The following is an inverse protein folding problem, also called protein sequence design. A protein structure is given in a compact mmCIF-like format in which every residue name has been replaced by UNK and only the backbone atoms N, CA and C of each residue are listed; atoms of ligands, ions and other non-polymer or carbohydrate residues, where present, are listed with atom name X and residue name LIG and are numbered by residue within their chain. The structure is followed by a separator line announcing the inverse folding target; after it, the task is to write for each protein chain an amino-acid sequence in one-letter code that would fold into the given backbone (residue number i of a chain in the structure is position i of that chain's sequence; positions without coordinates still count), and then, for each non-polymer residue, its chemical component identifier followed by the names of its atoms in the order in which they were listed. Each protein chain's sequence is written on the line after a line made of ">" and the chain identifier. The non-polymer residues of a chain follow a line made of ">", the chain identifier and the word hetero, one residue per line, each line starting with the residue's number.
data_IF_019534429394
#
_entry.id   IF_019534429394
#
_cell.length_a   1.000
_cell.length_b   1.000
_cell.length_c   1.000
_cell.angle_alpha   90.00
_cell.angle_beta   90.00
_cell.angle_gamma   90.00
#
_symmetry.space_group_name_H-M   'P 1'
#
loop_
_entity.id
_entity.type
_entity.pdbx_description
1 polymer ?
#
# COMPACT_ATOMS: atom_id res chain seq x y z
N UNK A 1 13.83 21.96 -1.18
CA UNK A 1 13.78 20.83 -2.08
C UNK A 1 12.00 20.42 -2.07
N UNK A 2 10.89 20.88 -2.96
CA UNK A 2 9.61 20.44 -2.77
C UNK A 2 9.24 18.86 -2.91
N UNK A 3 10.20 18.30 -3.61
CA UNK A 3 9.88 17.24 -4.13
C UNK A 3 8.91 16.80 -4.98
N UNK A 4 8.63 15.49 -5.42
CA UNK A 4 7.61 15.33 -6.19
C UNK A 4 6.13 15.66 -6.62
N UNK A 5 5.57 16.31 -7.02
CA UNK A 5 4.21 16.91 -7.14
C UNK A 5 3.85 16.58 -8.33
N UNK A 6 2.35 16.07 -8.17
CA UNK A 6 1.22 15.80 -9.38
C UNK A 6 -0.04 16.70 -8.60
N UNK A 7 -0.32 17.56 -9.62
CA UNK A 7 -1.32 18.86 -9.67
C UNK A 7 -2.14 18.12 -11.07
N UNK A 8 -3.58 17.93 -10.54
CA UNK A 8 -4.91 17.68 -11.15
C UNK A 8 -4.31 16.55 -12.18
N UNK A 9 -3.45 15.66 -11.71
CA UNK A 9 -2.95 15.27 -13.39
C UNK A 9 -3.86 14.00 -13.57
N UNK A 10 -3.88 13.99 -15.23
CA UNK A 10 -4.94 13.18 -15.77
C UNK A 10 -4.67 12.72 -17.11
N UNK A 11 -4.88 11.50 -17.48
CA UNK A 11 -4.59 10.87 -18.86
C UNK A 11 -6.16 10.14 -19.11
N UNK A 12 -6.27 10.52 -20.23
CA UNK A 12 -7.60 10.31 -21.48
C UNK A 12 -6.78 9.50 -22.51
N UNK A 13 -7.40 7.87 -22.60
CA UNK A 13 -7.24 7.03 -23.86
C UNK A 13 -8.49 6.66 -24.43
N UNK A 14 -8.79 7.46 -25.70
CA UNK A 14 -9.75 7.88 -26.83
C UNK A 14 -10.85 7.81 -25.55
N UNK A 15 -12.40 7.34 -25.24
CA UNK A 15 -13.04 7.66 -24.49
C UNK A 15 -12.50 7.24 -23.01
N UNK A 16 -11.87 6.58 -22.54
CA UNK A 16 -11.68 6.19 -21.18
C UNK A 16 -11.15 6.99 -20.66
N UNK A 17 -11.02 7.53 -18.97
CA UNK A 17 -10.47 8.43 -18.36
C UNK A 17 -9.31 7.24 -17.46
N UNK A 18 -8.51 7.14 -17.86
CA UNK A 18 -7.41 6.28 -16.97
C UNK A 18 -6.80 6.86 -15.43
N UNK A 19 -7.06 8.41 -15.82
CA UNK A 19 -5.99 8.77 -14.80
C UNK A 19 -6.80 10.19 -14.49
N UNK A 20 -7.78 10.80 -13.64
CA UNK A 20 -8.45 11.70 -13.09
C UNK A 20 -8.72 12.66 -11.83
N UNK A 21 -8.02 13.89 -12.53
CA UNK A 21 -7.65 14.84 -11.24
C UNK A 21 -7.44 14.59 -10.05
N UNK A 22 -6.17 14.03 -10.19
CA UNK A 22 -4.94 13.21 -9.37
C UNK A 22 -3.79 14.36 -8.91
N UNK A 23 -3.91 14.70 -7.55
CA UNK A 23 -3.40 15.05 -7.06
C UNK A 23 -2.82 14.27 -5.59
N UNK A 24 -1.22 14.38 -6.23
CA UNK A 24 -0.24 13.88 -5.10
C UNK A 24 1.18 14.85 -4.77
N UNK A 25 1.46 15.03 -3.70
CA UNK A 25 2.78 15.75 -2.56
C UNK A 25 3.74 14.37 -2.68
N UNK A 26 4.59 13.94 -2.76
CA UNK A 26 6.09 13.25 -2.12
C UNK A 26 7.14 14.06 -1.89
N UNK A 27 7.37 13.63 -0.83
CA UNK A 27 8.79 14.77 0.25
C UNK A 27 9.59 13.74 -0.85
N UNK A 28 10.65 14.66 -0.40
CA UNK A 28 12.53 14.17 -0.46
C UNK A 28 12.48 13.18 0.62
N UNK A 29 12.97 12.00 -0.10
CA UNK A 29 13.41 10.85 0.66
C UNK A 29 12.05 9.91 1.51
N UNK A 30 10.97 10.19 0.77
CA UNK A 30 9.62 9.79 0.77
C UNK A 30 9.33 8.44 0.19
N UNK A 31 8.63 7.55 0.88
CA UNK A 31 8.51 6.11 0.11
C UNK A 31 6.98 6.25 -0.23
N UNK A 32 6.32 6.40 -1.07
CA UNK A 32 5.17 6.26 -1.59
C UNK A 32 4.41 5.59 -2.51
N UNK A 33 3.89 4.46 -1.91
CA UNK A 33 2.57 3.02 -2.81
C UNK A 33 1.54 3.84 -3.44
N UNK A 34 1.51 3.73 -4.70
CA UNK A 34 -0.06 3.73 -5.56
C UNK A 34 -0.80 2.22 -4.76
N UNK A 35 -1.80 2.07 -4.49
CA UNK A 35 -2.11 1.13 -4.66
C UNK A 35 -3.53 0.80 -4.99
N UNK A 36 -3.84 -0.45 -5.51
CA UNK A 36 -5.40 -0.32 -6.04
C UNK A 36 -6.12 -1.31 -6.92
N UNK A 37 -7.33 -1.69 -7.31
CA UNK A 37 -7.72 -2.74 -8.27
C UNK A 37 -6.87 -2.94 -9.48
N UNK A 38 -7.00 -3.83 -10.00
CA UNK A 38 -6.20 -3.71 -11.37
C UNK A 38 -7.83 -2.37 -12.51
N UNK A 39 -5.85 -1.76 -13.24
CA UNK A 39 -7.29 -0.59 -14.11
C UNK A 39 -7.48 0.54 -13.81
N UNK A 40 -6.98 0.46 -12.26
CA UNK A 40 -7.30 1.90 -11.86
C UNK A 40 -6.37 3.00 -12.05
N UNK A 41 -5.63 2.60 -12.54
CA UNK A 41 -4.41 4.08 -13.62
C UNK A 41 -3.55 4.00 -12.60
N UNK A 42 -3.04 3.05 -11.80
CA UNK A 42 -1.15 2.78 -10.96
C UNK A 42 -0.28 3.63 -12.15
N UNK A 43 0.06 1.82 -12.77
CA UNK A 43 0.85 1.89 -14.03
C UNK A 43 0.96 3.00 -15.04
N UNK A 44 -0.64 3.51 -14.91
CA UNK A 44 -0.37 4.78 -16.20
C UNK A 44 0.20 6.39 -15.44
N UNK A 45 -0.05 6.39 -14.18
CA UNK A 45 0.59 7.46 -13.27
C UNK A 45 1.87 7.14 -13.04
N UNK A 46 2.57 5.76 -13.08
CA UNK A 46 4.06 6.02 -12.61
C UNK A 46 4.77 6.02 -14.25
N UNK A 47 4.08 5.95 -15.36
CA UNK A 47 4.31 6.07 -16.74
C UNK A 47 4.52 7.17 -17.34
N UNK A 48 3.61 8.00 -16.19
CA UNK A 48 3.26 10.00 -16.66
C UNK A 48 4.84 10.26 -15.81
N UNK A 49 4.75 9.59 -14.59
CA UNK A 49 6.06 10.53 -14.02
C UNK A 49 7.02 9.93 -14.74
N UNK A 50 7.47 8.84 -15.21
CA UNK A 50 8.55 8.40 -15.63
C UNK A 50 8.93 8.98 -16.97
N UNK A 51 7.85 10.12 -17.53
CA UNK A 51 8.08 10.59 -18.89
C UNK A 51 7.36 9.62 -20.44
N UNK A 52 7.39 8.55 -20.28
CA UNK A 52 6.72 7.44 -21.44
C UNK A 52 5.23 7.28 -21.68
N UNK A 53 4.69 8.09 -20.72
CA UNK A 53 3.30 8.97 -21.05
C UNK A 53 3.20 10.18 -20.77
N UNK A 54 2.80 11.01 -22.39
CA UNK A 54 2.26 12.22 -21.40
C UNK A 54 0.64 13.11 -21.42
N UNK A 55 0.22 13.48 -19.98
CA UNK A 55 -0.41 13.84 -19.42
C UNK A 55 -1.22 14.91 -20.52
N UNK A 56 -3.06 14.65 -20.58
CA UNK A 56 -4.00 15.12 -21.28
C UNK A 56 -4.35 16.17 -20.35
N UNK A 57 -4.13 16.61 -18.79
CA UNK A 57 -4.74 17.43 -18.28
C UNK A 57 -3.98 17.66 -16.68
N UNK A 58 -3.32 18.36 -16.12
CA UNK A 58 -2.87 18.46 -14.95
C UNK A 58 -0.97 18.78 -15.29
N UNK A 59 -0.15 18.83 -14.34
CA UNK A 59 1.30 19.04 -14.09
C UNK A 59 2.03 18.06 -13.01
N UNK A 60 3.26 17.55 -13.80
CA UNK A 60 4.01 17.05 -12.91
C UNK A 60 5.71 17.66 -13.31
N UNK A 61 5.77 17.94 -11.39
CA UNK A 61 7.14 18.56 -10.96
C UNK A 61 7.73 17.70 -10.27
N UNK A 62 9.18 18.49 -10.42
CA UNK A 62 10.04 18.05 -9.35
C UNK A 62 10.99 19.15 -8.79
N UNK A 63 10.95 19.17 -7.56
CA UNK A 63 11.69 20.23 -6.80
C UNK A 63 10.80 21.53 -7.46
N UNK A 64 10.35 22.22 -7.78
CA UNK A 64 9.49 23.10 -8.62
C UNK A 64 9.78 23.50 -10.35
N UNK A 65 10.46 22.22 -10.94
CA UNK A 65 10.36 22.08 -12.34
C UNK A 65 9.73 21.51 -12.78
N UNK A 66 8.84 21.92 -13.60
CA UNK A 66 7.81 21.05 -14.81
C UNK A 66 8.50 20.17 -15.38
N UNK A 67 8.09 19.04 -15.27
CA UNK A 67 8.68 17.85 -16.33
C UNK A 67 7.98 17.33 -16.86
N UNK A 68 6.19 17.69 -16.86
CA UNK A 68 5.08 17.21 -17.59
C UNK A 68 3.98 17.87 -17.74
N UNK A 69 3.57 18.71 -18.78
CA UNK A 69 2.23 19.09 -18.79
C UNK A 69 1.65 18.96 -20.24
N UNK A 70 0.10 19.41 -20.45
CA UNK A 70 -0.35 19.49 -21.55
C UNK A 70 0.44 20.01 -22.96
N UNK A 71 1.35 20.82 -22.47
CA UNK A 71 2.02 22.23 -23.27
C UNK A 71 3.54 21.45 -23.68
N UNK A 72 3.77 20.30 -23.12
CA UNK A 72 5.18 19.49 -23.36
C UNK A 72 5.72 18.64 -22.28
N UNK A 73 6.87 17.50 -22.94
CA UNK A 73 7.45 17.06 -22.02
C UNK A 73 8.95 16.78 -21.83
N UNK A 74 9.61 16.78 -20.57
CA UNK A 74 10.82 16.39 -20.59
C UNK A 74 10.80 14.84 -20.84
N UNK A 75 11.30 14.55 -21.66
CA UNK A 75 12.04 12.82 -21.91
C UNK A 75 12.20 12.46 -20.83
N UNK A 76 12.21 11.12 -21.00
CA UNK A 76 12.49 10.24 -19.49
C UNK A 76 14.24 10.05 -19.53
N UNK A 77 14.77 10.67 -20.14
CA UNK A 77 16.75 10.34 -19.93
C UNK A 77 16.90 11.75 -19.38
N UNK A 78 16.26 12.63 -19.07
CA UNK A 78 16.55 13.70 -19.10
C UNK A 78 16.05 14.14 -17.48
N UNK A 79 14.87 13.45 -16.93
CA UNK A 79 14.50 13.32 -15.24
C UNK A 79 14.75 13.26 -14.67
N UNK A 80 16.27 12.58 -14.51
CA UNK A 80 17.26 12.24 -13.51
C UNK A 80 16.67 11.05 -12.43
N UNK A 81 15.22 10.32 -13.22
CA UNK A 81 15.04 9.44 -12.14
C UNK A 81 15.53 8.02 -13.05
N UNK A 82 15.08 7.19 -11.92
CA UNK A 82 15.70 5.46 -12.23
C UNK A 82 14.21 4.38 -12.56
N UNK A 83 13.98 4.02 -13.07
CA UNK A 83 12.91 2.70 -13.12
C UNK A 83 13.18 1.64 -12.96
N UNK A 84 12.71 0.26 -12.12
CA UNK A 84 12.35 -0.91 -12.16
C UNK A 84 11.08 -1.52 -12.86
N UNK A 85 11.21 -2.08 -13.94
CA UNK A 85 10.10 -2.79 -14.47
C UNK A 85 9.92 -3.96 -13.88
N UNK A 86 8.74 -4.68 -14.02
CA UNK A 86 8.19 -5.80 -13.56
C UNK A 86 9.28 -7.25 -14.17
N UNK A 87 9.78 -6.66 -15.62
CA UNK A 87 10.73 -7.58 -15.81
C UNK A 87 12.10 -7.48 -15.77
N UNK A 88 12.28 -6.84 -14.48
CA UNK A 88 13.61 -6.41 -14.17
C UNK A 88 14.31 -5.71 -15.08
N UNK A 89 13.91 -5.74 -16.50
CA UNK A 89 15.46 -5.28 -17.74
C UNK A 89 16.41 -5.44 -17.68
N UNK A 90 17.00 -6.25 -17.08
CA UNK A 90 18.93 -6.81 -16.74
C UNK A 90 19.32 -7.62 -18.29
N UNK A 91 20.28 -6.77 -18.15
CA UNK A 91 20.76 -7.31 -20.05
C UNK A 91 21.59 -8.54 -19.76
N UNK A 92 21.41 -9.37 -20.57
CA UNK A 92 21.20 -11.11 -20.18
C UNK A 92 23.12 -10.98 -20.73
N UNK A 93 23.74 -10.22 -21.34
CA UNK A 93 25.51 -10.63 -22.32
C UNK A 93 26.22 -9.57 -21.31
N UNK A 94 25.72 -9.20 -20.29
CA UNK A 94 26.47 -8.22 -19.21
C UNK A 94 26.45 -8.89 -18.09
N UNK A 95 28.25 -9.36 -17.52
CA UNK A 95 27.84 -9.75 -15.96
C UNK A 95 26.94 -8.82 -14.95
N UNK A 96 26.71 -9.02 -13.87
CA UNK A 96 26.12 -8.26 -12.59
C UNK A 96 27.02 -6.88 -12.52
N UNK A 97 28.42 -7.38 -12.09
CA UNK A 97 29.44 -5.50 -12.13
C UNK A 97 29.03 -4.77 -13.39
N UNK A 98 28.82 -5.36 -14.88
CA UNK A 98 28.80 -4.32 -15.81
C UNK A 98 27.05 -4.15 -16.16
N UNK A 99 26.24 -4.67 -15.77
CA UNK A 99 24.59 -4.35 -15.81
C UNK A 99 24.45 -2.98 -14.42
N UNK A 100 25.38 -2.96 -13.68
CA UNK A 100 25.15 -2.03 -12.29
C UNK A 100 26.00 -0.85 -12.84
N UNK A 101 27.07 -1.32 -13.35
CA UNK A 101 28.38 -0.11 -13.87
C UNK A 101 27.44 0.80 -15.64
N UNK A 102 26.97 0.10 -15.59
CA UNK A 102 25.93 0.76 -17.23
C UNK A 102 25.69 2.57 -17.12
N UNK A 103 24.46 2.46 -15.95
CA UNK A 103 24.17 4.07 -15.95
C UNK A 103 25.31 5.09 -15.93
N UNK A 104 26.26 4.08 -14.98
CA UNK A 104 27.69 5.32 -14.53
C UNK A 104 28.08 5.72 -15.95
N UNK A 105 28.37 4.50 -16.40
CA UNK A 105 29.38 4.50 -18.06
C UNK A 105 28.82 5.12 -19.03
N UNK A 106 27.61 5.21 -19.36
CA UNK A 106 26.74 6.09 -20.51
C UNK A 106 26.85 7.85 -19.28
N UNK A 107 27.41 8.22 -18.20
CA UNK A 107 27.16 9.49 -17.44
C UNK A 107 28.82 10.15 -17.60
N UNK A 108 29.78 9.05 -18.62
CA UNK A 108 30.83 9.06 -18.84
C UNK A 108 31.89 9.41 -17.23
N UNK A 109 31.19 8.74 -16.32
CA UNK A 109 31.81 8.81 -14.82
C UNK A 109 34.20 8.11 -15.01
N UNK A 110 34.66 9.05 -14.51
CA UNK A 110 36.33 7.66 -14.39
C UNK A 110 36.09 6.38 -13.84
N UNK A 111 36.56 5.93 -14.19
CA UNK A 111 36.66 3.90 -13.99
C UNK A 111 37.16 4.24 -12.35
N UNK A 112 37.75 4.49 -11.43
CA UNK A 112 37.79 4.28 -10.75
C UNK A 112 36.45 5.41 -9.42
N UNK A 113 36.37 5.83 -10.12
CA UNK A 113 34.51 6.38 -9.30
C UNK A 113 33.47 5.38 -9.29
N UNK A 114 33.52 4.59 -10.85
CA UNK A 114 32.35 3.52 -11.16
C UNK A 114 32.77 2.35 -10.35
N UNK A 115 33.84 1.98 -10.46
CA UNK A 115 34.63 0.50 -9.29
C UNK A 115 34.28 0.77 -8.27
N UNK A 116 34.63 2.36 -7.58
CA UNK A 116 34.03 2.16 -6.12
C UNK A 116 32.76 2.37 -5.60
N UNK A 117 31.48 2.91 -6.55
CA UNK A 117 30.30 2.99 -6.49
C UNK A 117 29.86 1.63 -7.18
N UNK A 118 30.08 0.99 -7.92
CA UNK A 118 29.62 -0.34 -8.43
C UNK A 118 29.98 -1.45 -7.29
N UNK A 119 31.06 -1.43 -6.29
CA UNK A 119 31.57 -2.31 -5.31
C UNK A 119 30.76 -1.85 -3.92
N UNK A 120 30.69 -0.90 -4.09
CA UNK A 120 29.58 -0.06 -2.61
C UNK A 120 28.06 -0.79 -2.83
N UNK A 121 27.26 -0.26 -3.70
CA UNK A 121 25.61 -0.81 -4.19
C UNK A 121 25.65 -2.14 -4.15
N UNK A 122 26.91 -3.40 -4.97
CA UNK A 122 26.95 -4.62 -4.57
C UNK A 122 27.50 -5.29 -3.25
N UNK A 123 28.15 -4.23 -2.13
CA UNK A 123 28.08 -4.80 -0.64
C UNK A 123 27.00 -4.59 0.17
N UNK A 124 26.27 -3.55 -0.71
CA UNK A 124 24.77 -3.25 -0.07
C UNK A 124 23.47 -4.18 -0.20
N UNK A 125 23.62 -4.55 -1.61
CA UNK A 125 22.75 -5.56 -1.65
C UNK A 125 23.06 -7.04 -1.61
N UNK A 126 24.51 -7.03 -0.89
CA UNK A 126 24.57 -8.78 -0.73
C UNK A 126 25.16 -9.30 -1.92
N UNK A 127 25.74 -8.66 -3.19
CA UNK A 127 25.97 -9.10 -4.19
C UNK A 127 27.29 -9.47 -4.90
N UNK A 128 28.44 -8.76 -4.01
CA UNK A 128 29.47 -8.73 -4.26
C UNK A 128 30.44 -9.68 -5.01
N UNK A 129 29.97 -11.10 -4.08
CA UNK A 129 30.77 -12.34 -4.60
C UNK A 129 30.24 -13.10 -6.01
N UNK A 130 29.21 -12.52 -6.94
CA UNK A 130 28.89 -12.65 -7.66
C UNK A 130 28.83 -11.50 -8.89
N UNK A 131 29.86 -10.56 -8.57
CA UNK A 131 29.94 -9.26 -9.54
C UNK A 131 30.12 -10.26 -10.96
N UNK A 132 31.09 -11.16 -11.30
CA UNK A 132 31.49 -11.27 -12.67
C UNK A 132 30.43 -12.41 -13.13
N UNK A 133 29.09 -12.89 -12.46
CA UNK A 133 28.35 -13.73 -13.22
C UNK A 133 27.51 -12.88 -13.97
N UNK A 134 26.88 -13.84 -15.01
CA UNK A 134 25.94 -13.83 -15.49
C UNK A 134 24.32 -13.61 -15.05
N UNK A 135 23.48 -13.27 -15.85
CA UNK A 135 21.87 -13.38 -15.53
C UNK A 135 21.89 -14.48 -15.45
N UNK A 136 21.89 -15.65 -16.16
CA UNK A 136 21.13 -16.73 -16.58
C UNK A 136 21.76 -17.55 -15.50
N UNK A 137 22.87 -17.16 -14.82
CA UNK A 137 23.35 -18.22 -13.15
C UNK A 137 22.65 -17.42 -11.93
N UNK A 138 21.87 -16.87 -12.16
CA UNK A 138 21.53 -15.87 -10.95
C UNK A 138 20.32 -16.31 -10.66
N UNK A 139 19.47 -16.36 -9.49
CA UNK A 139 18.40 -16.58 -9.11
C UNK A 139 17.16 -15.67 -9.38
N UNK A 140 15.87 -15.43 -9.27
CA UNK A 140 14.74 -14.49 -9.50
C UNK A 140 15.37 -13.47 -8.52
N UNK A 141 15.02 -13.96 -7.36
CA UNK A 141 16.16 -13.29 -6.32
C UNK A 141 17.00 -12.30 -6.03
N UNK A 142 18.19 -12.54 -6.35
CA UNK A 142 19.40 -12.02 -7.27
C UNK A 142 18.91 -11.66 -8.43
N UNK A 143 18.63 -11.41 -9.01
CA UNK A 143 18.37 -10.68 -10.59
C UNK A 143 17.38 -9.22 -9.97
N UNK A 144 16.71 -9.79 -8.84
CA UNK A 144 15.88 -8.25 -8.55
C UNK A 144 16.88 -7.61 -7.88
N UNK A 145 18.12 -8.15 -6.49
CA UNK A 145 18.64 -7.22 -6.14
C UNK A 145 19.78 -6.57 -7.42
N UNK A 146 20.30 -7.38 -8.48
CA UNK A 146 20.70 -6.47 -9.50
C UNK A 146 20.55 -5.54 -9.91
N UNK A 147 19.02 -5.51 -10.13
CA UNK A 147 17.92 -4.47 -10.70
C UNK A 147 18.16 -3.41 -9.56
N UNK A 148 17.96 -3.78 -8.81
CA UNK A 148 17.65 -2.58 -7.79
C UNK A 148 18.98 -1.63 -7.40
N UNK A 149 20.66 -2.60 -7.52
CA UNK A 149 21.27 -2.15 -7.52
C UNK A 149 21.86 -0.77 -8.73
N UNK A 150 21.56 -1.56 -9.78
CA UNK A 150 21.38 -0.67 -11.30
C UNK A 150 20.32 0.35 -11.15
N UNK A 151 19.79 0.41 -10.48
CA UNK A 151 18.61 1.63 -10.25
C UNK A 151 19.29 2.49 -9.09
N UNK A 152 19.91 2.79 -8.25
CA UNK A 152 20.67 3.12 -7.46
C UNK A 152 21.89 3.63 -7.21
N UNK A 153 22.82 2.87 -8.07
CA UNK A 153 24.07 3.16 -8.29
C UNK A 153 24.42 4.67 -9.01
N UNK A 154 23.58 5.14 -9.93
CA UNK A 154 23.25 6.42 -10.33
C UNK A 154 22.29 7.66 -9.48
N UNK A 155 22.23 7.08 -8.14
CA UNK A 155 21.79 8.07 -7.50
C UNK A 155 20.40 8.81 -7.90
N UNK A 156 19.44 8.01 -8.46
CA UNK A 156 18.05 9.44 -8.53
C UNK A 156 17.91 10.43 -7.96
N UNK A 157 16.76 11.26 -8.66
CA UNK A 157 16.03 11.74 -7.99
C UNK A 157 14.68 11.19 -7.73
N UNK A 158 14.31 10.42 -8.10
CA UNK A 158 13.27 9.67 -7.71
C UNK A 158 13.94 8.20 -8.41
N UNK A 159 13.40 7.21 -7.70
CA UNK A 159 12.85 5.70 -7.99
C UNK A 159 11.86 5.24 -7.82
N UNK A 160 11.70 4.71 -9.39
CA UNK A 160 10.28 4.55 -9.72
C UNK A 160 10.30 2.51 -9.53
N UNK A 161 9.07 2.01 -8.84
CA UNK A 161 8.87 0.56 -9.25
C UNK A 161 7.49 0.47 -9.69
N UNK A 162 7.67 -0.48 -10.72
CA UNK A 162 6.21 -0.98 -11.46
C UNK A 162 6.00 -2.28 -11.57
N UNK A 163 5.59 -2.73 -9.93
CA UNK A 163 5.58 -4.08 -9.20
C UNK A 163 6.94 -4.98 -9.64
N UNK A 164 7.38 -4.52 -8.43
CA UNK A 164 8.48 -5.32 -8.97
C UNK A 164 8.13 -6.46 -8.35
N UNK A 165 8.19 -7.27 -7.51
CA UNK A 165 7.67 -8.46 -6.79
C UNK A 165 6.60 -8.88 -7.38
N UNK A 166 6.28 -8.83 -8.41
CA UNK A 166 4.83 -9.77 -8.95
C UNK A 166 5.54 -10.92 -9.34
N UNK A 167 6.77 -11.13 -9.83
CA UNK A 167 7.07 -12.94 -10.80
C UNK A 167 7.87 -13.12 -9.75
N UNK A 168 7.80 -13.25 -7.97
CA UNK A 168 8.58 -13.99 -7.08
C UNK A 168 7.40 -15.08 -6.32
N UNK A 169 7.91 -16.15 -5.73
CA UNK A 169 7.09 -16.90 -5.10
C UNK A 169 7.17 -15.94 -3.33
N UNK A 170 6.08 -16.50 -2.75
CA UNK A 170 5.28 -15.71 -1.46
C UNK A 170 6.93 -15.93 -0.70
N UNK A 171 7.80 -16.54 -0.37
CA UNK A 171 8.76 -16.42 0.58
C UNK A 171 9.84 -15.31 0.60
N UNK A 172 10.24 -15.75 -1.15
CA UNK A 172 11.00 -15.02 -1.65
C UNK A 172 10.68 -13.27 -1.62
N UNK A 173 9.10 -13.01 -1.77
CA UNK A 173 8.83 -11.63 -2.11
C UNK A 173 8.93 -11.44 -0.78
N UNK A 174 8.16 -11.83 0.31
CA UNK A 174 8.34 -11.51 1.32
C UNK A 174 10.12 -11.17 1.98
N UNK A 175 10.78 -11.86 1.50
CA UNK A 175 12.44 -11.07 1.96
C UNK A 175 12.97 -10.33 1.24
N UNK A 176 11.82 -9.95 -0.14
CA UNK A 176 12.52 -9.25 -0.99
C UNK A 176 12.15 -7.42 -0.79
N UNK A 177 10.98 -7.63 0.10
CA UNK A 177 9.80 -6.61 0.96
C UNK A 177 10.68 -5.65 1.69
N UNK A 178 11.16 -6.40 2.53
CA UNK A 178 12.06 -6.05 3.86
C UNK A 178 13.97 -5.96 2.70
N UNK A 179 14.29 -6.04 1.84
CA UNK A 179 15.37 -5.64 1.34
C UNK A 179 14.62 -4.24 0.70
N UNK A 180 14.23 -4.28 -0.23
CA UNK A 180 13.55 -2.67 -1.11
C UNK A 180 13.36 -2.16 0.29
N UNK A 181 12.59 -2.10 1.23
CA UNK A 181 12.52 -1.22 2.19
C UNK A 181 13.68 -0.68 3.09
N UNK A 182 14.79 -1.65 3.07
CA UNK A 182 16.06 -1.39 4.02
C UNK A 182 17.09 -0.90 3.21
N UNK A 183 17.33 -0.53 1.78
CA UNK A 183 17.62 -0.05 0.49
C UNK A 183 17.08 1.27 0.92
N UNK A 184 15.68 1.32 0.87
CA UNK A 184 15.05 2.70 1.03
C UNK A 184 15.79 3.63 2.18
N UNK A 185 15.82 2.95 3.22
CA UNK A 185 16.12 3.83 4.32
C UNK A 185 17.74 3.70 4.27
N UNK A 186 18.40 3.06 4.07
CA UNK A 186 19.75 3.56 3.76
C UNK A 186 20.04 5.08 2.35
N UNK A 187 19.42 4.88 1.67
CA UNK A 187 19.87 6.07 0.70
C UNK A 187 18.60 6.61 0.22
N UNK A 188 17.78 6.91 0.96
CA UNK A 188 16.98 7.59 1.39
C UNK A 188 15.92 8.74 0.20
N UNK A 189 16.45 8.25 -0.64
CA UNK A 189 15.78 7.96 -2.48
C UNK A 189 14.29 8.15 -2.45
N UNK A 190 13.50 9.28 -2.62
CA UNK A 190 12.35 9.59 -2.82
C UNK A 190 11.80 8.11 -3.83
N UNK A 191 11.15 7.40 -3.68
CA UNK A 191 9.85 6.34 -4.41
C UNK A 191 8.61 6.29 -4.43
N UNK A 192 8.64 6.09 -5.33
CA UNK A 192 7.24 5.67 -6.24
C UNK A 192 7.01 4.33 -6.38
N UNK A 193 6.06 3.70 -5.81
CA UNK A 193 5.63 1.86 -5.81
C UNK A 193 4.49 1.62 -6.09
N UNK A 194 4.61 1.40 -7.36
CA UNK A 194 2.72 0.20 -7.97
C UNK A 194 3.25 -1.21 -7.56
N UNK A 195 1.27 -1.19 -6.83
CA UNK A 195 1.58 -2.63 -6.23
C UNK A 195 0.34 -3.05 -6.09
N UNK A 196 -0.34 -4.20 -6.48
CA UNK A 196 -1.58 -4.85 -6.01
C UNK A 196 -1.78 -5.46 -4.81
N UNK A 197 -0.44 -5.74 -4.05
CA UNK A 197 -0.52 -6.34 -3.06
C UNK A 197 -0.24 -5.42 -1.87
N UNK A 198 -1.52 -5.31 -1.02
CA UNK A 198 -1.93 -4.47 0.39
C UNK A 198 -0.37 -4.79 1.45
N UNK A 199 0.21 -6.23 1.24
CA UNK A 199 1.09 -6.52 2.53
C UNK A 199 2.58 -5.73 1.85
N UNK A 200 2.49 -5.90 0.70
CA UNK A 200 3.48 -4.93 0.09
C UNK A 200 3.61 -3.10 0.48
N UNK A 201 2.70 -2.57 0.02
CA UNK A 201 2.57 -1.39 0.35
C UNK A 201 2.65 -1.41 1.92
N UNK A 202 1.91 -1.90 3.26
CA UNK A 202 2.11 -1.84 4.43
C UNK A 202 3.03 -1.51 4.94
N UNK A 203 4.50 -2.76 4.28
CA UNK A 203 5.88 -2.58 4.95
C UNK A 203 6.37 -1.99 4.33
N UNK A 204 6.73 -1.53 3.24
CA UNK A 204 7.46 -0.22 2.55
C UNK A 204 7.21 0.84 2.67
N UNK A 205 6.55 0.90 2.82
CA UNK A 205 5.79 2.50 2.06
C UNK A 205 5.46 3.79 3.62
N UNK A 206 5.86 4.43 3.21
CA UNK A 206 5.77 5.96 4.67
C UNK A 206 4.27 6.24 4.28
N UNK A 207 3.58 6.32 3.24
CA UNK A 207 2.27 6.67 2.95
C UNK A 207 2.22 5.81 1.76
N UNK A 208 0.41 5.44 1.96
CA UNK A 208 -0.15 4.38 0.85
C UNK A 208 -1.24 5.64 -0.09
N UNK A 209 -1.36 5.69 -1.37
CA UNK A 209 -2.03 6.66 -2.11
C UNK A 209 -3.21 5.28 -2.71
N UNK A 210 -4.15 5.32 -2.08
CA UNK A 210 -5.47 4.04 -2.47
C UNK A 210 -5.62 4.73 -3.85
N UNK A 211 -5.75 3.95 -4.86
CA UNK A 211 -6.37 4.22 -6.06
C UNK A 211 -7.81 3.44 -6.77
N UNK A 212 -8.74 4.20 -6.97
CA UNK A 212 -9.67 3.30 -7.51
C UNK A 212 -10.55 4.33 -8.54
N UNK A 213 -10.88 3.70 -9.96
CA UNK A 213 -11.60 4.91 -11.18
C UNK A 213 -10.76 5.70 -11.61
N UNK A 214 -9.17 5.38 -11.41
CA UNK A 214 -8.37 6.86 -11.49
C UNK A 214 -8.36 8.04 -10.88
N UNK A 215 -8.99 7.63 -9.77
CA UNK A 215 -8.82 8.65 -9.15
C UNK A 215 -8.09 8.50 -7.61
N UNK A 216 -7.79 9.35 -6.93
CA UNK A 216 -6.82 9.50 -5.17
C UNK A 216 -8.16 9.30 -4.59
N UNK A 217 -8.80 8.06 -4.06
CA UNK A 217 -9.55 7.76 -2.86
C UNK A 217 -9.24 8.32 -1.61
N UNK A 218 -7.99 7.84 -0.89
CA UNK A 218 -7.10 8.41 0.25
C UNK A 218 -5.82 8.17 0.04
N UNK A 219 -5.29 8.78 0.65
CA UNK A 219 -3.57 8.88 0.80
C UNK A 219 -3.56 9.25 2.17
N UNK A 220 -2.37 7.99 3.49
CA UNK A 220 -2.52 8.26 4.32
C UNK A 220 -1.43 7.03 4.95
N UNK A 221 -0.81 7.12 6.08
CA UNK A 221 0.23 5.89 6.51
C UNK A 221 -0.25 4.63 6.47
N UNK A 222 0.21 3.98 6.47
CA UNK A 222 -0.53 2.17 6.58
C UNK A 222 -1.17 2.21 7.65
N UNK A 223 -0.92 2.53 8.88
CA UNK A 223 -2.13 2.29 9.97
C UNK A 223 -3.35 3.14 9.65
N UNK A 224 -3.03 3.90 9.49
CA UNK A 224 -4.45 5.24 9.37
C UNK A 224 -5.21 4.93 8.60
N UNK A 225 -4.98 4.14 7.07
CA UNK A 225 -5.73 3.69 6.17
C UNK A 225 -6.35 2.42 6.45
N UNK A 226 -5.70 1.05 7.29
CA UNK A 226 -6.22 0.14 8.02
C UNK A 226 -7.03 0.63 9.34
N UNK A 227 -6.63 1.71 10.04
CA UNK A 227 -7.49 2.05 11.24
C UNK A 227 -8.73 3.18 11.04
N UNK A 228 -8.51 4.13 10.54
CA UNK A 228 -9.12 5.04 9.73
C UNK A 228 -9.46 5.41 8.38
N UNK A 229 -9.97 4.27 7.59
CA UNK A 229 -10.52 4.22 6.36
C UNK A 229 -11.77 5.32 6.27
N UNK A 230 -11.75 5.97 5.48
CA UNK A 230 -12.29 7.51 4.82
C UNK A 230 -13.87 7.03 3.91
N UNK A 231 -13.42 6.03 3.53
CA UNK A 231 -14.98 5.82 2.23
C UNK A 231 -14.65 3.96 2.60
N UNK A 232 -16.32 3.97 2.31
CA UNK A 232 -16.58 2.18 2.17
C UNK A 232 -15.71 1.74 1.63
N UNK A 233 -15.13 2.28 0.03
CA UNK A 233 -14.12 1.70 -0.42
C UNK A 233 -12.94 0.91 0.39
N UNK A 234 -12.47 2.07 0.39
CA UNK A 234 -10.82 2.09 1.25
C UNK A 234 -11.28 0.82 2.55
N UNK A 235 -12.01 1.13 3.58
CA UNK A 235 -12.31 0.20 4.04
C UNK A 235 -12.52 -1.19 3.62
N UNK A 236 -13.16 -1.34 2.66
CA UNK A 236 -13.53 -3.04 2.09
C UNK A 236 -12.15 -3.55 1.44
N UNK A 237 -11.44 -2.29 0.72
CA UNK A 237 -10.17 -3.09 -0.13
C UNK A 237 -9.29 -3.17 0.62
N UNK A 238 -8.95 -1.98 1.87
CA UNK A 238 -7.85 -2.34 3.15
C UNK A 238 -8.27 -3.48 3.92
N UNK A 239 -7.76 -4.48 4.11
CA UNK A 239 -8.54 -5.76 4.49
C UNK A 239 -9.62 -6.03 4.55
N UNK A 240 -10.02 -6.68 5.49
CA UNK A 240 -11.35 -7.57 6.00
C UNK A 240 -11.84 -6.44 6.73
N UNK A 241 -13.43 -5.98 6.85
CA UNK A 241 -14.00 -5.32 7.93
C UNK A 241 -15.70 -5.41 7.83
N UNK A 242 -16.40 -5.32 8.96
CA UNK A 242 -18.06 -5.34 9.05
C UNK A 242 -18.16 -4.00 9.03
N UNK A 243 -19.05 -3.68 8.17
CA UNK A 243 -20.26 -2.71 8.05
C UNK A 243 -21.47 -2.78 8.53
N UNK A 244 -21.57 -2.07 9.03
CA UNK A 244 -23.19 -1.35 9.88
C UNK A 244 -23.72 -0.52 9.97
N UNK A 245 -24.96 -0.25 9.62
CA UNK A 245 -25.87 0.92 8.94
C UNK A 245 -26.43 0.91 10.49
N UNK A 246 -26.79 1.67 10.67
CA UNK A 246 -27.06 2.65 12.01
C UNK A 246 -27.82 4.01 11.70
N UNK A 247 -28.61 4.61 12.98
CA UNK A 247 -28.84 6.01 12.77
C UNK A 247 -28.13 7.16 14.12
N UNK A 248 -27.72 8.05 13.32
CA UNK A 248 -27.24 9.10 15.07
C UNK A 248 -28.35 9.94 15.11
N UNK A 249 -29.01 9.80 16.62
CA UNK A 249 -29.22 11.30 17.05
C UNK A 249 -29.49 10.87 18.39
N UNK A 250 -29.50 12.09 19.74
CA UNK A 250 -29.93 12.31 20.64
C UNK A 250 -28.35 11.54 21.31
N UNK A 251 -26.87 11.85 20.92
CA UNK A 251 -26.27 11.91 21.55
C UNK A 251 -25.34 10.09 21.05
N UNK A 252 -26.07 9.32 20.32
CA UNK A 252 -26.42 7.77 20.43
C UNK A 252 -26.30 7.44 18.93
N UNK A 253 -25.42 6.22 18.20
CA UNK A 253 -26.11 5.49 17.35
C UNK A 253 -26.59 4.55 17.68
N UNK A 254 -27.94 4.37 17.08
CA UNK A 254 -28.62 3.38 17.07
C UNK A 254 -28.30 2.45 16.19
N UNK A 255 -28.01 1.00 16.42
CA UNK A 255 -27.60 0.06 15.60
C UNK A 255 -29.17 -0.88 15.70
N UNK A 256 -29.17 -1.86 14.78
CA UNK A 256 -30.57 -3.15 14.69
C UNK A 256 -30.01 -4.09 16.13
N UNK A 257 -31.20 -3.76 17.17
CA UNK A 257 -30.37 -4.78 18.45
C UNK A 257 -29.52 -4.46 19.53
N UNK A 258 -28.37 -2.91 19.42
CA UNK A 258 -28.18 -2.12 20.42
C UNK A 258 -27.91 -0.79 19.17
N UNK A 259 -27.31 0.06 20.58
CA UNK A 259 -26.83 1.27 20.93
C UNK A 259 -25.66 2.06 21.42
N UNK A 260 -24.85 2.57 20.85
CA UNK A 260 -23.76 3.01 20.95
C UNK A 260 -23.07 4.88 21.81
N UNK A 261 -23.26 5.03 22.34
CA UNK A 261 -23.08 6.55 22.94
C UNK A 261 -21.84 7.14 21.79
N UNK A 262 -21.99 8.03 21.34
CA UNK A 262 -21.00 9.04 20.51
C UNK A 262 -19.87 9.60 21.30
N UNK A 263 -19.94 9.55 22.62
CA UNK A 263 -18.84 10.00 23.21
C UNK A 263 -18.22 8.48 23.73
N UNK A 264 -18.00 7.71 23.58
CA UNK A 264 -17.50 5.89 23.41
C UNK A 264 -17.00 5.59 22.26
N UNK A 265 -16.93 6.58 20.75
CA UNK A 265 -16.35 6.45 19.41
C UNK A 265 -15.56 7.62 19.25
N UNK A 266 -13.98 6.63 19.29
CA UNK A 266 -13.00 7.36 19.14
C UNK A 266 -12.48 8.30 17.53
N UNK A 267 -13.84 8.99 17.21
CA UNK A 267 -14.03 9.92 16.07
C UNK A 267 -15.08 10.70 16.27
N UNK A 268 -14.99 11.70 15.70
CA UNK A 268 -15.95 12.96 16.06
C UNK A 268 -17.19 12.37 14.77
N UNK A 269 -18.16 12.45 15.16
CA UNK A 269 -19.72 12.33 14.24
C UNK A 269 -20.09 13.07 14.20
N UNK A 270 -20.16 14.14 13.00
CA UNK A 270 -21.07 14.81 12.71
C UNK A 270 -22.17 15.00 12.11
N UNK A 271 -23.25 15.40 12.82
CA UNK A 271 -24.49 15.60 11.78
C UNK A 271 -25.24 14.60 12.86
N UNK A 272 -26.76 14.63 12.62
CA UNK A 272 -27.88 13.14 12.76
C UNK A 272 -28.03 12.65 11.38
N UNK A 273 -29.12 11.11 11.46
CA UNK A 273 -29.21 10.44 10.38
C UNK A 273 -28.75 9.65 9.94
N UNK A 274 -28.66 9.22 8.93
CA UNK A 274 -28.62 7.37 8.29
C UNK A 274 -26.86 7.59 8.46
N UNK A 275 -25.74 6.33 9.17
CA UNK A 275 -24.70 6.46 9.60
C UNK A 275 -23.94 4.80 9.34
N UNK A 276 -22.74 4.66 8.44
CA UNK A 276 -22.05 3.55 8.19
C UNK A 276 -21.27 3.86 9.02
N UNK A 277 -20.80 2.69 9.72
CA UNK A 277 -19.35 2.33 10.31
C UNK A 277 -18.80 1.18 10.22
N UNK A 278 -17.56 1.36 9.86
CA UNK A 278 -16.28 -0.06 9.94
C UNK A 278 -16.03 -0.60 11.39
N UNK A 279 -15.77 -1.77 11.28
CA UNK A 279 -15.47 -2.63 12.62
C UNK A 279 -14.17 -3.53 12.13
N UNK A 280 -13.39 -3.40 12.64
CA UNK A 280 -11.94 -4.70 12.05
C UNK A 280 -12.41 -5.54 12.81
N UNK A 281 -12.15 -6.94 12.03
CA UNK A 281 -12.69 -8.43 12.63
C UNK A 281 -11.84 -8.32 13.82
N UNK A 282 -10.47 -7.72 14.16
CA UNK A 282 -9.19 -8.34 14.97
C UNK A 282 -9.87 -7.26 16.18
N UNK A 283 -10.83 -6.28 15.95
CA UNK A 283 -10.87 -5.01 17.20
C UNK A 283 -12.85 -5.66 18.04
N UNK A 284 -12.88 -7.05 17.54
CA UNK A 284 -13.76 -7.55 18.13
C UNK A 284 -13.64 -8.92 19.14
N UNK A 285 -13.87 -9.35 19.90
CA UNK A 285 -13.74 -10.59 20.62
C UNK A 285 -14.53 -11.37 21.09
N UNK A 286 -14.43 -12.75 20.89
CA UNK A 286 -15.22 -13.77 21.48
C UNK A 286 -15.48 -14.06 22.50
N UNK A 287 -15.96 -14.29 23.98
CA UNK A 287 -16.03 -14.54 24.52
C UNK A 287 -17.11 -15.86 25.53
N UNK A 288 -16.53 -16.54 26.56
CA UNK A 288 -17.77 -17.29 26.77
C UNK A 288 -18.67 -16.63 28.31
N UNK A 289 -17.86 -15.30 28.82
CA UNK A 289 -18.53 -14.49 29.61
C UNK A 289 -18.80 -13.19 29.06
N UNK A 290 -19.84 -12.22 29.53
CA UNK A 290 -20.06 -10.78 29.06
C UNK A 290 -19.09 -10.17 30.04
N UNK A 291 -18.56 -9.44 29.40
CA UNK A 291 -17.40 -8.10 29.46
C UNK A 291 -18.27 -6.93 30.31
N UNK A 292 -17.40 -6.54 31.37
CA UNK A 292 -18.28 -4.72 31.47
C UNK A 292 -18.56 -3.97 30.92
N UNK A 293 -19.97 -3.87 30.74
CA UNK A 293 -20.53 -2.55 29.92
C UNK A 293 -19.66 -1.28 29.81
N UNK A 294 -19.02 -0.81 31.22
CA UNK A 294 -18.37 0.21 30.99
C UNK A 294 -16.78 0.31 29.80
N UNK A 295 -16.77 -0.82 29.39
CA UNK A 295 -15.62 -1.18 28.49
C UNK A 295 -15.95 -1.62 27.16
N UNK A 296 -16.86 -2.59 26.71
CA UNK A 296 -17.88 -3.08 25.52
C UNK A 296 -18.88 -3.10 25.29
N UNK A 297 -19.30 -3.12 24.24
CA UNK A 297 -20.67 -3.48 23.65
C UNK A 297 -20.77 -5.07 23.89
N UNK A 298 -21.63 -5.57 25.17
CA UNK A 298 -21.76 -7.09 24.75
C UNK A 298 -22.60 -7.54 23.80
N UNK A 299 -22.64 -8.20 22.65
CA UNK A 299 -24.01 -8.86 21.89
C UNK A 299 -23.68 -10.42 22.34
N UNK A 300 -24.78 -11.30 23.09
CA UNK A 300 -25.25 -12.60 22.79
C UNK A 300 -25.37 -13.21 21.67
N UNK A 301 -25.19 -14.42 21.66
CA UNK A 301 -25.00 -15.03 20.37
C UNK A 301 -24.67 -16.23 20.03
N UNK A 302 -24.29 -16.64 19.02
CA UNK A 302 -23.41 -18.34 18.76
C UNK A 302 -22.43 -18.27 17.75
N UNK A 303 -21.80 -18.94 17.56
CA UNK A 303 -20.74 -19.15 16.32
C UNK A 303 -21.10 -19.99 15.55
N UNK A 304 -20.98 -19.27 14.10
CA UNK A 304 -22.10 -19.83 13.26
C UNK A 304 -21.07 -20.54 12.11
N UNK A 305 -19.29 -20.40 11.55
CA UNK A 305 -18.86 -20.94 10.86
C UNK A 305 -17.40 -20.62 12.13
N UNK A 306 -16.32 -21.42 11.56
CA UNK A 306 -15.19 -21.42 11.88
C UNK A 306 -14.04 -21.92 10.56
N UNK A 307 -13.17 -21.19 10.34
CA UNK A 307 -12.24 -21.72 9.83
C UNK A 307 -11.08 -20.83 10.53
N UNK A 308 -9.76 -22.12 10.57
CA UNK A 308 -8.51 -22.05 10.78
C UNK A 308 -7.82 -21.36 10.00
N UNK A 309 -7.21 -20.22 10.17
CA UNK A 309 -6.15 -19.71 8.83
C UNK A 309 -4.69 -19.84 8.96
N UNK A 310 -4.01 -21.06 10.09
CA UNK A 310 -2.87 -20.79 10.79
C UNK A 310 -2.09 -20.06 11.75
N UNK A 311 -2.70 -18.58 11.72
CA UNK A 311 -2.28 -17.73 12.70
C UNK A 311 -3.50 -17.25 13.36
N UNK A 312 -4.89 -16.75 12.41
CA UNK A 312 -5.84 -17.04 13.53
C UNK A 312 -7.21 -17.79 12.87
N UNK A 313 -7.75 -17.41 14.29
CA UNK A 313 -9.48 -18.16 13.43
C UNK A 313 -10.27 -17.23 12.91
N UNK A 314 -10.73 -17.26 12.13
CA UNK A 314 -12.05 -16.65 11.20
C UNK A 314 -13.20 -16.99 11.44
N UNK A 315 -13.83 -16.24 12.65
CA UNK A 315 -15.41 -16.75 12.60
C UNK A 315 -16.30 -16.24 12.31
N UNK A 316 -17.48 -16.66 12.08
CA UNK A 316 -18.80 -15.72 11.48
C UNK A 316 -19.64 -16.09 12.84
N UNK A 317 -19.50 -15.24 13.53
CA UNK A 317 -20.90 -14.74 15.04
C UNK A 317 -22.17 -14.04 14.25
N UNK A 318 -23.21 -14.89 14.90
CA UNK A 318 -24.61 -14.12 14.72
C UNK A 318 -24.81 -14.14 15.98
N UNK A 319 -25.71 -12.87 15.94
CA UNK A 319 -26.15 -12.04 17.50
C UNK A 319 -27.91 -12.71 17.64
N UNK A 320 -28.29 -12.84 18.78
CA UNK A 320 -29.48 -13.26 19.31
C UNK A 320 -30.57 -12.80 18.85
N UNK A 321 -30.49 -11.52 19.69
CA UNK A 321 -31.39 -10.32 19.65
C UNK A 321 -31.64 -9.61 18.33
N UNK A 322 -30.38 -9.32 17.57
CA UNK A 322 -30.28 -8.61 16.36
C UNK A 322 -30.50 -9.57 14.79
N UNK A 323 -29.98 -10.57 15.14
CA UNK A 323 -29.52 -11.42 13.89
C UNK A 323 -28.47 -11.36 12.71
N UNK A 324 -27.49 -9.81 13.38
CA UNK A 324 -26.33 -9.59 12.68
C UNK A 324 -25.36 -10.65 12.69
N UNK A 325 -24.97 -10.38 11.28
CA UNK A 325 -23.74 -11.58 11.48
C UNK A 325 -22.32 -10.47 11.69
N UNK A 326 -21.41 -11.04 12.38
CA UNK A 326 -20.22 -10.00 12.16
C UNK A 326 -18.88 -11.34 12.14
N UNK A 327 -17.91 -11.05 11.46
CA UNK A 327 -16.94 -11.59 11.12
C UNK A 327 -15.61 -11.18 11.95
N UNK A 328 -15.41 -12.54 12.97
CA UNK A 328 -14.34 -12.04 14.04
C UNK A 328 -12.94 -12.71 13.60
N UNK A 329 -11.86 -12.09 13.89
CA UNK A 329 -10.67 -12.61 14.14
C UNK A 329 -9.57 -13.01 15.29
N UNK A 330 -9.90 -14.40 15.50
CA UNK A 330 -9.32 -14.48 16.93
C UNK A 330 -8.00 -15.66 16.79
N UNK A 331 -7.43 -14.65 17.96
CA UNK A 331 -5.50 -15.29 18.55
C UNK A 331 -6.20 -17.45 18.55
N UNK A 332 -5.02 -17.92 17.95
CA UNK A 332 -4.92 -19.64 17.97
C UNK A 332 -5.57 -20.40 19.01
N UNK A 333 -5.19 -19.95 20.62
CA UNK A 333 -5.78 -20.41 21.77
C UNK A 333 -7.24 -20.16 22.11
N UNK A 334 -8.41 -19.14 20.83
CA UNK A 334 -9.58 -19.20 21.06
C UNK A 334 -10.23 -19.88 20.85
N UNK A 335 -10.75 -21.01 21.06
CA UNK A 335 -11.09 -21.79 20.13
C UNK A 335 -12.77 -21.91 20.56
N UNK A 336 -13.62 -21.77 19.54
CA UNK A 336 -15.25 -21.81 19.67
C UNK A 336 -15.72 -22.84 18.75
N UNK A 337 -16.21 -23.82 19.29
CA UNK A 337 -16.82 -24.74 18.45
C UNK A 337 -18.77 -23.81 17.69
N UNK A 338 -18.16 -24.53 16.19
CA UNK A 338 -19.79 -24.36 15.73
C UNK A 338 -21.04 -24.70 16.30
N UNK A 339 -22.05 -23.41 16.40
CA UNK A 339 -23.03 -23.76 17.47
C UNK A 339 -23.13 -23.10 18.72
N UNK A 340 -21.72 -23.11 19.57
CA UNK A 340 -21.64 -22.68 20.57
C UNK A 340 -22.02 -21.59 20.88
N UNK A 341 -22.41 -21.31 22.24
CA UNK A 341 -23.09 -19.82 22.31
C UNK A 341 -21.55 -18.54 23.33
N UNK A 342 -21.99 -17.72 22.41
CA UNK A 342 -21.15 -16.86 23.07
C UNK A 342 -20.98 -15.12 23.29
N UNK A 343 -20.37 -14.29 23.55
CA UNK A 343 -20.42 -12.96 24.05
C UNK A 343 -19.64 -12.75 22.71
N UNK A 344 -19.86 -11.48 21.86
CA UNK A 344 -19.44 -11.23 21.20
C UNK A 344 -18.98 -9.19 21.63
N UNK A 345 -17.99 -9.25 22.10
CA UNK A 345 -17.47 -7.71 22.53
C UNK A 345 -16.27 -7.13 22.02
N UNK A 346 -17.29 -5.85 21.89
CA UNK A 346 -16.85 -4.38 20.60
C UNK A 346 -16.44 -4.09 21.09
N UNK A 347 -15.19 -3.61 21.26
CA UNK A 347 -14.78 -2.26 22.13
C UNK A 347 -15.29 -0.99 20.89
N UNK A 348 -15.95 0.45 21.77
CA UNK A 348 -16.86 0.99 21.00
C UNK A 348 -15.74 2.34 20.12
N UNK A 349 -14.30 2.34 20.99
CA UNK A 349 -13.18 3.30 20.12
C UNK A 349 -12.65 2.47 19.11
N UNK A 350 -12.78 1.60 18.46
CA UNK A 350 -12.79 0.80 17.41
C UNK A 350 -13.85 0.64 16.41
N UNK A 351 -14.98 1.85 16.81
CA UNK A 351 -16.36 1.73 15.57
C UNK A 351 -15.49 3.21 14.92
N UNK A 352 -15.59 2.85 13.55
CA UNK A 352 -15.04 4.26 12.49
C UNK A 352 -16.14 4.56 11.79
N UNK A 353 -16.85 5.85 11.78
CA UNK A 353 -17.08 6.22 11.11
C UNK A 353 -17.06 6.31 9.57
N UNK A 354 -17.67 5.99 8.36
CA UNK A 354 -17.16 5.87 7.04
C UNK A 354 -18.11 7.06 6.09
N UNK A 355 -17.48 7.94 4.84
CA UNK A 355 -18.63 7.63 4.03
C UNK A 355 -18.64 6.86 2.78
N UNK A 356 -20.21 7.11 2.65
CA UNK A 356 -20.73 5.86 1.78
C UNK A 356 -20.12 6.58 -0.08
#
# INVERSE_FOLDING_TARGET
>A
MDGLVLRKLGRRFGAVDAVLDFDLHIKPGEFVSLLGPSGCGKTTTLRMIAGFIDPTSGSIELDGKILSAPSGSVPPEKRGMSMIFQSYAIWPNMTVSQNVAFGLNLRKLPSDEVKKRVGAVLETVRMSHLADRYPAELSGGQQQRVALARAVVIRPAVLLLDEPLSNLDANLREEMRFEIKRMHDEFKITSVYVTHDQGEAMVTSDRIAVMNNGRLEQIDSPYALYSRPKTRFVASFIGRTNFLSGNCGNHMIDFAGFSVPLAMIGEEVSGGGPITVSIRPQAMKLSATEAPREKAINLQGSVRQSSFLGETWDYVFQSTDSGLQFRVAAPPADVFEVGAPAWLQIDPAQIVPIAD
#
